data_IF_761170119284
#
_entry.id   IF_761170119284
#
_cell.length_a   1.000
_cell.length_b   1.000
_cell.length_c   1.000
_cell.angle_alpha   90.00
_cell.angle_beta   90.00
_cell.angle_gamma   90.00
#
_symmetry.space_group_name_H-M   'P 1'
#
loop_
_entity.id
_entity.type
_entity.pdbx_description
1 polymer ?
#
# COMPACT_ATOMS: atom_id res chain seq x y z
N UNK A 1 46.40 9.18 24.57
CA UNK A 1 45.23 9.02 24.33
C UNK A 1 44.28 10.53 24.48
N UNK A 2 44.73 11.20 24.40
CA UNK A 2 44.31 12.83 25.12
C UNK A 2 44.41 13.96 23.86
N UNK A 3 45.01 13.49 22.41
CA UNK A 3 45.41 14.59 21.25
C UNK A 3 44.53 14.64 20.22
N UNK A 4 43.60 13.87 20.23
CA UNK A 4 43.03 13.64 18.77
C UNK A 4 40.94 14.23 18.94
N UNK A 5 41.15 14.71 20.43
CA UNK A 5 39.65 15.13 20.69
C UNK A 5 39.36 16.71 20.24
N UNK A 6 40.90 17.59 20.43
CA UNK A 6 40.27 19.06 20.01
C UNK A 6 40.01 19.50 19.00
N UNK A 7 40.65 19.00 17.81
CA UNK A 7 40.45 19.36 16.74
C UNK A 7 39.51 18.99 15.63
N UNK A 8 38.30 18.61 16.45
CA UNK A 8 37.04 18.41 15.61
C UNK A 8 36.10 19.27 16.26
N UNK A 9 36.39 20.31 17.57
CA UNK A 9 35.30 20.99 18.13
C UNK A 9 35.83 22.89 16.99
N UNK A 10 37.08 22.83 17.12
CA UNK A 10 37.08 24.21 16.38
C UNK A 10 36.16 24.66 14.82
N UNK A 11 36.45 23.34 14.11
CA UNK A 11 35.94 23.02 12.94
C UNK A 11 34.27 23.28 12.54
N UNK A 12 33.67 22.51 13.77
CA UNK A 12 32.06 23.58 13.68
C UNK A 12 32.15 24.48 13.73
N UNK A 13 32.03 25.49 15.27
CA UNK A 13 32.51 26.70 14.91
C UNK A 13 32.90 27.84 14.30
N UNK A 14 33.86 27.59 13.52
CA UNK A 14 34.20 28.80 12.32
C UNK A 14 32.75 28.02 11.06
N UNK A 15 32.32 27.26 10.95
CA UNK A 15 31.39 27.45 10.09
C UNK A 15 30.02 27.55 10.37
N UNK A 16 29.53 28.14 11.17
CA UNK A 16 28.07 28.89 11.39
C UNK A 16 28.14 30.32 11.44
N UNK A 17 29.14 31.06 11.68
CA UNK A 17 29.34 32.49 11.77
C UNK A 17 29.77 33.14 9.73
N UNK A 18 30.10 32.45 9.31
CA UNK A 18 30.14 32.80 7.58
C UNK A 18 28.75 32.41 6.78
N UNK A 19 27.66 31.30 7.38
CA UNK A 19 26.27 31.70 6.64
C UNK A 19 25.38 32.47 6.94
N UNK A 20 25.61 33.34 8.22
CA UNK A 20 24.43 34.62 8.29
C UNK A 20 24.83 35.54 7.69
N UNK A 21 26.61 35.94 7.55
CA UNK A 21 26.89 36.58 6.48
C UNK A 21 25.89 37.34 4.70
N UNK A 22 25.85 36.14 4.28
CA UNK A 22 25.88 35.98 2.90
C UNK A 22 24.46 36.04 2.58
N UNK A 23 23.36 35.43 3.55
CA UNK A 23 21.87 35.85 3.01
C UNK A 23 21.75 37.03 3.00
N UNK A 24 22.02 38.31 3.25
CA UNK A 24 21.86 39.79 3.24
C UNK A 24 22.17 40.45 1.88
N UNK A 25 22.76 39.54 0.98
CA UNK A 25 23.09 40.41 -0.22
C UNK A 25 22.87 39.80 -1.60
N UNK A 26 21.59 38.89 -1.41
CA UNK A 26 20.84 38.49 -2.71
C UNK A 26 19.75 38.60 -3.04
N UNK A 27 19.01 39.87 -2.38
CA UNK A 27 17.80 39.76 -2.47
C UNK A 27 17.52 41.19 -3.62
N UNK A 28 18.46 42.20 -4.41
CA UNK A 28 18.34 42.52 -5.23
C UNK A 28 19.07 42.56 -6.56
N UNK A 29 18.48 41.40 -7.20
CA UNK A 29 18.67 41.62 -8.77
C UNK A 29 18.14 40.11 -9.79
N UNK A 30 17.34 40.63 -10.77
CA UNK A 30 16.97 39.80 -12.03
C UNK A 30 15.90 39.53 -11.79
N UNK A 31 14.81 40.31 -11.76
CA UNK A 31 13.62 40.13 -13.01
C UNK A 31 14.50 39.78 -13.93
N UNK A 32 14.34 38.57 -15.06
CA UNK A 32 14.02 38.32 -16.22
C UNK A 32 14.11 37.11 -16.37
N UNK A 33 13.13 36.18 -16.59
CA UNK A 33 13.46 34.57 -17.73
C UNK A 33 12.61 33.76 -17.41
N UNK A 34 11.34 33.86 -17.65
CA UNK A 34 10.63 32.76 -18.33
C UNK A 34 11.36 31.66 -18.76
N UNK A 35 11.07 30.80 -17.81
CA UNK A 35 11.24 29.26 -18.29
C UNK A 35 12.01 28.67 -17.20
N UNK A 36 11.24 27.09 -17.36
CA UNK A 36 11.55 26.00 -16.38
C UNK A 36 11.01 26.10 -14.91
N UNK A 37 9.52 26.55 -14.48
CA UNK A 37 9.27 25.66 -12.88
C UNK A 37 8.27 24.79 -12.84
N UNK A 38 8.75 23.88 -13.57
CA UNK A 38 7.95 22.56 -13.40
C UNK A 38 9.42 20.98 -12.66
N UNK A 39 9.12 21.09 -11.28
CA UNK A 39 10.06 20.14 -10.79
C UNK A 39 10.00 20.18 -9.61
N UNK A 40 8.42 19.59 -8.64
CA UNK A 40 8.44 18.72 -7.53
C UNK A 40 9.05 17.26 -7.67
N UNK A 41 10.14 16.78 -7.13
CA UNK A 41 10.31 15.74 -6.25
C UNK A 41 10.12 14.92 -7.53
N UNK A 42 10.81 14.43 -8.25
CA UNK A 42 10.42 13.58 -9.17
C UNK A 42 11.06 11.91 -8.47
N UNK A 43 11.81 12.18 -7.59
CA UNK A 43 12.17 10.84 -6.38
C UNK A 43 11.39 9.48 -6.24
N UNK A 44 10.05 9.94 -5.31
CA UNK A 44 8.97 9.05 -4.87
C UNK A 44 8.08 8.73 -5.94
N UNK A 45 7.96 9.32 -7.02
CA UNK A 45 7.09 8.57 -8.91
C UNK A 45 7.93 7.75 -9.20
N UNK A 46 9.24 7.98 -9.30
CA UNK A 46 10.30 7.05 -9.92
C UNK A 46 10.30 5.41 -9.24
N UNK A 47 10.27 5.55 -7.88
CA UNK A 47 10.18 4.42 -7.14
C UNK A 47 8.73 3.79 -7.37
N UNK A 48 8.02 4.37 -7.21
CA UNK A 48 6.84 3.92 -7.20
C UNK A 48 6.60 3.17 -8.23
N UNK A 49 6.95 4.07 -9.54
CA UNK A 49 6.64 3.35 -11.04
C UNK A 49 7.69 2.17 -11.05
N UNK A 50 8.94 1.92 -10.33
CA UNK A 50 9.78 0.87 -10.63
C UNK A 50 8.92 -0.35 -10.14
N UNK A 51 8.84 0.26 -9.09
CA UNK A 51 7.73 -1.06 -8.13
C UNK A 51 6.69 -1.74 -8.90
N UNK A 52 5.93 -0.76 -9.51
CA UNK A 52 4.80 -1.07 -10.10
C UNK A 52 5.25 -2.19 -11.33
N UNK A 53 5.98 -1.29 -11.82
CA UNK A 53 6.55 -1.87 -13.36
C UNK A 53 7.25 -3.63 -13.30
N UNK A 54 7.64 -3.71 -11.96
CA UNK A 54 8.44 -4.75 -11.90
C UNK A 54 7.46 -6.01 -11.07
N UNK A 55 6.55 -5.44 -10.61
CA UNK A 55 5.03 -6.14 -10.05
C UNK A 55 4.19 -6.46 -11.45
N UNK A 56 4.53 -5.56 -12.78
CA UNK A 56 3.49 -5.80 -13.74
C UNK A 56 4.80 -6.73 -14.60
N UNK A 57 5.83 -6.92 -14.91
CA UNK A 57 6.95 -7.78 -15.53
C UNK A 57 6.28 -9.22 -14.70
N UNK A 58 6.56 -8.98 -13.26
CA UNK A 58 6.09 -10.41 -12.88
C UNK A 58 4.67 -11.23 -13.30
N UNK A 59 3.63 -10.23 -12.81
CA UNK A 59 2.20 -10.65 -13.35
C UNK A 59 2.28 -11.21 -15.12
N UNK A 60 2.29 -9.84 -16.10
CA UNK A 60 2.39 -10.30 -16.85
C UNK A 60 3.79 -11.30 -18.03
N UNK A 61 4.93 -11.58 -17.38
CA UNK A 61 5.74 -12.70 -17.95
C UNK A 61 5.21 -13.64 -16.89
N UNK A 62 4.46 -14.00 -16.27
CA UNK A 62 3.86 -15.09 -15.27
C UNK A 62 4.58 -16.22 -16.07
N UNK A 63 4.80 -17.34 -15.43
CA UNK A 63 5.92 -18.66 -16.04
C UNK A 63 5.57 -18.96 -17.25
N UNK A 64 5.61 -18.57 -18.59
CA UNK A 64 5.58 -18.88 -19.47
C UNK A 64 6.55 -18.94 -20.27
N UNK A 65 8.07 -19.05 -19.90
CA UNK A 65 9.02 -19.56 -20.37
C UNK A 65 8.60 -20.87 -20.46
N UNK A 66 8.13 -21.71 -22.00
CA UNK A 66 8.13 -23.09 -22.68
C UNK A 66 9.57 -23.21 -22.46
N UNK A 67 10.02 -23.37 -20.88
CA UNK A 67 11.68 -23.42 -21.05
C UNK A 67 11.88 -25.38 -20.83
N UNK A 68 10.97 -26.02 -21.30
CA UNK A 68 10.51 -27.55 -21.60
C UNK A 68 10.53 -28.10 -23.00
N UNK A 69 11.95 -28.27 -23.49
CA UNK A 69 11.76 -28.62 -24.73
C UNK A 69 10.88 -30.16 -24.71
N UNK A 70 9.72 -29.82 -25.70
CA UNK A 70 9.16 -31.38 -25.93
C UNK A 70 9.96 -32.49 -26.80
N UNK A 71 10.88 -33.58 -25.70
CA UNK A 71 11.62 -34.58 -26.15
C UNK A 71 10.78 -35.13 -27.05
N UNK A 72 10.82 -35.08 -28.25
CA UNK A 72 10.14 -36.65 -28.79
C UNK A 72 11.31 -37.41 -28.40
N UNK A 73 10.38 -38.83 -28.00
CA UNK A 73 11.11 -40.14 -27.76
C UNK A 73 12.42 -40.14 -29.29
N UNK A 74 13.18 -40.87 -29.17
CA UNK A 74 14.26 -41.19 -30.01
C UNK A 74 13.74 -42.51 -30.70
N UNK A 75 13.03 -42.58 -31.79
CA UNK A 75 12.88 -43.21 -32.94
C UNK A 75 13.98 -44.52 -32.74
N UNK A 76 13.66 -45.42 -32.41
CA UNK A 76 14.39 -46.93 -32.55
C UNK A 76 15.10 -47.35 -33.49
N UNK A 77 16.65 -47.19 -33.20
CA UNK A 77 17.13 -47.28 -34.28
C UNK A 77 17.26 -48.61 -34.94
N UNK A 78 17.47 -49.01 -35.98
CA UNK A 78 17.65 -50.32 -36.42
C UNK A 78 18.55 -51.29 -36.26
N UNK A 79 19.42 -50.76 -35.52
CA UNK A 79 20.47 -51.98 -34.32
C UNK A 79 19.56 -52.66 -33.27
N UNK A 80 18.84 -51.73 -32.43
CA UNK A 80 17.91 -51.92 -31.75
C UNK A 80 16.69 -53.11 -31.85
N UNK A 81 16.49 -53.14 -33.03
CA UNK A 81 15.46 -54.28 -33.72
C UNK A 81 16.15 -55.76 -34.40
N UNK A 82 17.30 -55.58 -33.77
CA UNK A 82 18.27 -56.80 -34.53
C UNK A 82 18.41 -58.30 -33.55
N UNK A 83 17.94 -57.61 -31.96
CA UNK A 83 17.85 -58.23 -31.35
C UNK A 83 16.80 -58.36 -30.14
N UNK A 84 15.66 -58.05 -30.75
CA UNK A 84 14.06 -57.57 -29.79
C UNK A 84 13.41 -58.62 -30.80
N UNK A 85 12.37 -59.47 -30.18
CA UNK A 85 11.66 -60.71 -30.94
C UNK A 85 10.52 -59.77 -31.36
N UNK A 86 9.84 -59.63 -32.84
CA UNK A 86 8.63 -58.80 -33.39
C UNK A 86 7.74 -59.42 -32.99
N UNK A 87 6.42 -58.76 -32.99
CA UNK A 87 4.77 -59.23 -32.21
C UNK A 87 4.69 -59.92 -33.05
N UNK A 88 4.44 -61.27 -33.03
CA UNK A 88 3.83 -62.08 -34.02
C UNK A 88 2.54 -61.57 -34.56
N UNK A 89 1.95 -61.88 -35.93
CA UNK A 89 0.99 -61.53 -36.27
C UNK A 89 0.09 -62.63 -35.75
N UNK A 90 -1.30 -62.37 -35.69
CA UNK A 90 -2.33 -63.14 -35.36
C UNK A 90 -2.67 -64.57 -36.31
N UNK A 91 -2.12 -65.38 -35.68
CA UNK A 91 -2.26 -66.62 -36.61
C UNK A 91 -3.47 -67.81 -35.89
N UNK A 92 -3.72 -69.00 -37.21
CA UNK A 92 -4.70 -69.71 -36.78
C UNK A 92 -3.84 -70.75 -35.73
N UNK A 93 -4.65 -71.57 -35.09
CA UNK A 93 -4.65 -73.12 -34.87
C UNK A 93 -3.77 -73.73 -35.41
N UNK A 94 -4.32 -73.85 -36.26
CA UNK A 94 -3.25 -74.81 -37.39
C UNK A 94 -1.97 -74.24 -37.83
N UNK A 95 -2.44 -73.27 -37.59
CA UNK A 95 -0.30 -72.78 -38.57
C UNK A 95 0.27 -72.17 -37.27
N UNK A 96 0.30 -72.93 -36.09
CA UNK A 96 1.25 -72.93 -34.98
C UNK A 96 2.04 -74.49 -35.08
N UNK A 97 3.26 -74.14 -35.41
CA UNK A 97 4.68 -75.37 -35.68
C UNK A 97 4.44 -75.71 -34.27
N UNK A 98 4.50 -77.11 -34.07
CA UNK A 98 4.32 -78.07 -32.73
C UNK A 98 5.47 -77.76 -31.46
N UNK A 99 6.58 -77.34 -32.36
CA UNK A 99 7.53 -77.01 -31.63
C UNK A 99 8.40 -75.61 -31.26
N UNK A 100 7.86 -74.60 -32.37
CA UNK A 100 8.49 -73.23 -32.12
C UNK A 100 7.10 -72.59 -31.73
N UNK A 101 6.86 -72.03 -30.57
CA UNK A 101 5.43 -70.86 -30.37
C UNK A 101 6.25 -69.89 -30.40
N UNK A 102 6.23 -68.76 -31.38
CA UNK A 102 7.00 -67.18 -31.39
C UNK A 102 6.20 -66.23 -30.29
N UNK A 103 4.38 -66.34 -30.15
CA UNK A 103 4.04 -66.06 -29.09
C UNK A 103 4.19 -66.36 -28.00
N UNK A 104 4.85 -67.50 -27.53
CA UNK A 104 5.65 -67.55 -25.88
C UNK A 104 7.22 -66.88 -25.80
N UNK A 105 7.73 -66.79 -26.88
CA UNK A 105 8.88 -66.56 -26.74
C UNK A 105 9.00 -64.94 -26.81
N UNK A 106 7.84 -64.19 -27.44
CA UNK A 106 7.57 -63.00 -27.35
C UNK A 106 7.21 -62.63 -25.76
N UNK A 107 6.81 -63.04 -25.37
CA UNK A 107 5.57 -62.92 -23.98
C UNK A 107 6.94 -62.90 -22.82
N UNK A 108 7.78 -64.30 -23.19
CA UNK A 108 8.74 -64.13 -22.10
C UNK A 108 9.54 -62.99 -22.34
N UNK A 109 9.67 -62.19 -23.23
CA UNK A 109 10.47 -61.25 -23.66
C UNK A 109 9.96 -59.88 -23.15
N UNK A 110 8.57 -59.74 -23.21
CA UNK A 110 7.40 -58.70 -22.86
C UNK A 110 7.77 -58.88 -21.17
N UNK A 111 7.31 -60.16 -20.51
CA UNK A 111 7.53 -60.47 -19.37
C UNK A 111 8.69 -60.04 -18.75
N UNK A 112 10.30 -59.99 -19.35
CA UNK A 112 11.34 -60.34 -18.86
C UNK A 112 11.19 -58.48 -19.04
N UNK A 113 11.09 -57.71 -19.77
CA UNK A 113 11.24 -56.16 -19.75
C UNK A 113 10.68 -55.38 -19.00
N UNK A 114 9.07 -55.78 -18.80
CA UNK A 114 8.59 -55.71 -17.23
C UNK A 114 8.82 -55.51 -15.73
N UNK A 115 9.89 -57.02 -16.21
CA UNK A 115 10.61 -57.22 -14.38
C UNK A 115 11.71 -56.70 -13.96
N UNK A 116 12.28 -55.20 -14.77
CA UNK A 116 13.02 -54.58 -14.46
C UNK A 116 12.75 -53.12 -13.64
N UNK A 117 13.28 -53.46 -12.42
CA UNK A 117 12.87 -52.23 -11.64
C UNK A 117 13.16 -50.91 -12.17
N UNK A 118 13.86 -50.38 -13.22
CA UNK A 118 14.45 -49.55 -14.09
C UNK A 118 13.65 -49.41 -15.21
N UNK A 119 13.43 -50.38 -15.81
CA UNK A 119 12.30 -50.11 -16.91
C UNK A 119 10.53 -48.77 -17.40
N UNK A 120 10.34 -48.78 -16.38
CA UNK A 120 9.50 -47.18 -15.88
C UNK A 120 10.09 -46.28 -15.41
N UNK A 121 10.89 -45.77 -15.00
CA UNK A 121 11.30 -44.36 -14.37
C UNK A 121 12.16 -43.98 -15.47
N UNK A 122 11.17 -43.55 -15.65
CA UNK A 122 12.12 -42.07 -16.78
C UNK A 122 13.21 -41.31 -16.16
N UNK A 123 14.05 -41.99 -16.53
CA UNK A 123 15.74 -41.56 -16.25
C UNK A 123 15.67 -39.83 -16.11
N UNK A 124 15.10 -39.37 -17.27
CA UNK A 124 14.88 -37.83 -17.38
C UNK A 124 14.75 -37.39 -16.32
N UNK A 125 13.44 -37.83 -15.60
CA UNK A 125 12.50 -37.67 -14.26
C UNK A 125 13.65 -37.47 -13.01
N UNK A 126 14.05 -38.71 -12.72
CA UNK A 126 15.39 -38.91 -12.00
C UNK A 126 16.89 -38.01 -12.14
N UNK A 127 17.01 -37.43 -13.01
CA UNK A 127 18.14 -36.85 -13.19
C UNK A 127 17.71 -35.41 -12.96
N UNK A 128 16.19 -34.56 -13.86
CA UNK A 128 15.56 -33.63 -13.53
C UNK A 128 14.88 -33.11 -12.25
N UNK A 129 14.03 -33.97 -11.27
CA UNK A 129 13.87 -33.63 -10.34
C UNK A 129 14.22 -32.83 -9.40
N UNK A 130 15.53 -33.48 -8.58
CA UNK A 130 16.91 -32.94 -7.90
C UNK A 130 16.55 -31.07 -7.92
N UNK A 131 16.85 -30.91 -9.54
CA UNK A 131 17.51 -29.25 -10.07
C UNK A 131 16.10 -28.69 -9.96
N UNK A 132 15.25 -29.44 -10.04
CA UNK A 132 13.93 -28.46 -10.22
C UNK A 132 12.86 -28.12 -8.67
N UNK A 133 13.14 -28.79 -7.93
CA UNK A 133 13.18 -29.22 -6.40
C UNK A 133 14.09 -28.38 -5.64
N UNK A 134 15.21 -27.98 -6.14
CA UNK A 134 16.07 -26.87 -5.39
C UNK A 134 15.68 -25.78 -5.61
N UNK A 135 15.23 -25.40 -6.83
CA UNK A 135 14.76 -24.26 -8.21
C UNK A 135 13.67 -23.49 -7.22
N UNK A 136 12.29 -25.08 -6.80
CA UNK A 136 11.45 -24.29 -6.12
C UNK A 136 11.40 -24.01 -4.79
N UNK A 137 12.65 -24.54 -3.75
CA UNK A 137 12.85 -24.38 -2.80
C UNK A 137 13.03 -22.85 -2.55
N UNK A 138 14.26 -22.72 -3.46
CA UNK A 138 15.10 -21.22 -3.51
C UNK A 138 13.97 -20.24 -3.81
N UNK A 139 13.47 -20.73 -4.76
CA UNK A 139 12.09 -19.42 -5.31
C UNK A 139 11.12 -19.48 -3.58
N UNK A 140 10.49 -20.47 -3.53
CA UNK A 140 9.70 -20.39 -1.95
C UNK A 140 10.46 -19.56 -1.22
N UNK A 141 11.86 -19.66 -0.58
CA UNK A 141 12.47 -19.13 0.65
C UNK A 141 12.31 -17.65 0.08
N UNK A 142 12.67 -17.52 -1.14
CA UNK A 142 12.82 -16.08 -1.58
C UNK A 142 11.60 -15.12 -2.09
N UNK A 143 10.24 -15.95 -1.97
CA UNK A 143 9.21 -15.00 -1.74
C UNK A 143 8.82 -14.97 -0.23
N UNK A 144 9.22 -15.79 0.23
CA UNK A 144 8.88 -15.67 2.12
C UNK A 144 9.77 -14.74 2.51
N UNK A 145 11.26 -14.79 2.38
CA UNK A 145 12.08 -13.41 2.62
C UNK A 145 11.16 -11.97 2.51
N UNK A 146 11.14 -11.77 0.70
CA UNK A 146 10.46 -10.82 0.18
C UNK A 146 9.18 -10.02 1.02
N UNK A 147 8.42 -10.79 1.08
CA UNK A 147 7.48 -11.19 2.03
C UNK A 147 7.62 -10.56 3.69
N UNK A 148 8.46 -10.75 4.27
CA UNK A 148 8.59 -10.58 5.73
C UNK A 148 9.12 -9.37 5.60
N UNK A 149 10.23 -8.99 4.64
CA UNK A 149 10.55 -7.42 3.91
C UNK A 149 9.77 -6.59 4.18
N UNK A 150 8.54 -6.75 3.13
CA UNK A 150 7.69 -5.95 2.63
C UNK A 150 6.58 -5.93 3.95
N UNK A 151 6.52 -6.60 4.81
CA UNK A 151 6.17 -6.35 6.16
C UNK A 151 6.02 -5.25 7.20
N UNK A 152 7.82 -5.76 7.01
CA UNK A 152 8.18 -5.04 8.01
C UNK A 152 8.35 -3.91 7.56
N UNK A 153 8.74 -3.59 6.40
CA UNK A 153 8.60 -2.11 6.04
C UNK A 153 7.57 -1.55 5.82
N UNK A 154 6.58 -2.05 5.70
CA UNK A 154 5.08 -1.44 5.94
C UNK A 154 4.59 -1.02 7.47
N UNK A 155 4.81 -2.00 8.37
CA UNK A 155 4.66 -1.78 9.54
C UNK A 155 5.66 -0.61 9.69
N UNK A 156 6.88 -0.76 9.99
CA UNK A 156 8.01 0.63 10.16
C UNK A 156 7.52 1.85 9.51
N UNK A 157 6.61 1.75 8.25
CA UNK A 157 6.62 2.78 7.63
C UNK A 157 5.09 3.43 7.89
N UNK A 158 4.19 2.76 8.65
CA UNK A 158 3.22 2.76 9.03
C UNK A 158 3.21 3.17 10.39
N UNK A 159 4.76 3.29 11.26
CA UNK A 159 4.64 3.77 12.52
C UNK A 159 5.03 5.26 12.93
N UNK A 160 6.19 5.05 11.56
CA UNK A 160 6.43 6.76 11.23
C UNK A 160 5.66 7.90 10.86
N UNK A 161 4.83 7.09 9.99
CA UNK A 161 3.35 8.18 9.32
C UNK A 161 2.47 8.50 10.97
N UNK A 162 2.49 7.29 11.44
CA UNK A 162 1.71 7.34 12.54
C UNK A 162 2.43 8.86 13.58
N UNK A 163 3.43 8.71 13.61
CA UNK A 163 4.39 9.92 15.08
C UNK A 163 4.35 11.07 14.28
N UNK A 164 4.92 11.20 12.92
CA UNK A 164 5.03 11.98 11.90
C UNK A 164 3.27 12.65 11.99
N UNK A 165 2.36 12.08 12.77
CA UNK A 165 1.00 12.77 11.91
C UNK A 165 0.88 13.56 14.07
N UNK A 166 1.11 12.73 14.52
CA UNK A 166 0.88 12.96 16.15
C UNK A 166 1.55 14.42 16.47
N UNK A 167 3.15 14.18 16.09
CA UNK A 167 3.98 15.59 15.92
C UNK A 167 3.40 16.94 14.75
N UNK A 168 3.00 16.70 14.10
CA UNK A 168 2.52 17.79 13.44
C UNK A 168 1.01 18.19 14.20
N UNK A 169 0.10 17.15 14.48
CA UNK A 169 -1.37 17.56 15.18
C UNK A 169 -0.82 17.82 16.33
N UNK A 170 0.31 18.15 17.18
CA UNK A 170 0.74 18.40 18.29
C UNK A 170 0.91 20.14 17.91
N UNK A 171 2.09 19.85 17.09
CA UNK A 171 2.19 21.55 16.74
C UNK A 171 1.61 22.44 16.20
N UNK A 172 0.66 21.88 15.26
CA UNK A 172 -0.84 22.63 15.07
C UNK A 172 -1.83 23.10 15.86
N UNK A 173 -1.56 22.46 17.35
CA UNK A 173 -2.61 22.89 18.61
C UNK A 173 -2.06 23.69 19.56
N UNK A 174 -0.44 23.73 19.18
CA UNK A 174 0.13 24.58 19.74
C UNK A 174 -0.58 25.98 19.67
N UNK A 175 -0.45 26.67 20.95
CA UNK A 175 -1.04 28.38 21.11
C UNK A 175 -0.16 29.55 19.77
N UNK A 176 0.84 29.00 19.72
CA UNK A 176 2.29 29.52 19.54
C UNK A 176 2.21 30.11 17.78
N UNK A 177 1.58 29.17 17.43
CA UNK A 177 1.80 28.49 15.93
C UNK A 177 1.05 29.21 15.27
N UNK A 178 -0.29 30.10 15.78
CA UNK A 178 -1.27 30.94 14.97
C UNK A 178 -0.75 31.11 13.40
N UNK A 179 0.50 31.68 13.05
CA UNK A 179 0.23 32.08 11.69
C UNK A 179 0.15 31.03 10.79
N UNK A 180 1.35 30.10 11.42
CA UNK A 180 1.24 29.00 10.37
C UNK A 180 -0.08 27.92 10.22
N UNK A 181 -1.09 28.01 11.65
CA UNK A 181 -2.31 27.23 11.56
C UNK A 181 -3.06 28.06 9.99
N UNK A 182 -3.00 29.18 10.04
CA UNK A 182 -3.68 29.98 9.35
C UNK A 182 -2.95 30.04 7.89
N UNK A 183 -1.97 30.06 7.48
CA UNK A 183 -1.64 29.33 6.39
C UNK A 183 -1.98 27.99 5.58
N UNK A 184 -2.22 26.85 6.68
CA UNK A 184 -2.74 25.59 6.58
C UNK A 184 -3.35 25.06 6.26
N UNK A 185 -4.81 25.98 6.84
CA UNK A 185 -6.29 26.27 6.15
C UNK A 185 -6.26 27.11 4.99
N UNK A 186 -5.15 28.19 4.58
CA UNK A 186 -5.47 28.81 3.20
C UNK A 186 -5.12 27.76 1.96
N UNK A 187 -3.82 27.25 2.54
CA UNK A 187 -2.84 26.30 1.80
C UNK A 187 -4.24 25.08 1.31
N UNK A 188 -5.11 24.39 2.05
CA UNK A 188 -6.03 23.32 2.26
C UNK A 188 -7.45 23.62 1.16
N UNK A 189 -7.41 25.24 1.18
CA UNK A 189 -8.62 26.08 0.75
C UNK A 189 -8.45 25.78 -0.94
N UNK A 190 -7.01 26.28 -1.16
CA UNK A 190 -6.10 26.20 -2.52
C UNK A 190 -6.07 25.04 -3.37
N UNK A 191 -5.94 23.76 -2.59
CA UNK A 191 -5.58 22.59 -2.55
C UNK A 191 -7.37 21.83 -2.85
N UNK A 192 -8.25 22.33 -2.13
CA UNK A 192 -9.76 21.86 -2.85
C UNK A 192 -9.91 22.80 -4.11
N UNK A 193 -9.79 23.98 -4.26
CA UNK A 193 -9.82 24.22 -5.43
C UNK A 193 -9.13 24.37 -6.58
N UNK A 194 -7.71 23.33 -6.79
CA UNK A 194 -7.46 23.30 -7.50
C UNK A 194 -8.12 21.50 -7.84
N UNK A 195 -8.27 20.69 -7.27
CA UNK A 195 -9.16 19.61 -7.33
C UNK A 195 -10.73 19.87 -7.41
N UNK A 196 -11.20 20.48 -7.50
CA UNK A 196 -12.31 20.88 -7.79
C UNK A 196 -11.94 21.37 -9.48
N UNK A 197 -10.98 21.32 -9.71
CA UNK A 197 -11.27 22.33 -11.53
C UNK A 197 -10.99 21.53 -12.75
N UNK A 198 -11.99 19.93 -12.40
CA UNK A 198 -12.44 19.21 -13.90
C UNK A 198 -14.02 19.24 -13.56
N UNK A 199 -14.76 20.49 -13.02
CA UNK A 199 -15.95 20.67 -13.03
C UNK A 199 -16.50 22.26 -12.75
N UNK A 200 -17.78 22.48 -13.14
CA UNK A 200 -18.21 23.64 -13.41
C UNK A 200 -17.93 24.69 -11.71
N UNK A 201 -18.57 26.16 -11.37
CA UNK A 201 -18.70 26.50 -10.74
C UNK A 201 -18.96 25.73 -9.00
N UNK A 202 -20.48 25.25 -9.20
CA UNK A 202 -20.80 24.89 -8.02
C UNK A 202 -20.19 23.75 -7.22
N UNK A 203 -19.54 22.76 -8.20
CA UNK A 203 -18.52 21.71 -7.80
C UNK A 203 -17.14 22.30 -7.18
N UNK A 204 -16.25 23.60 -7.84
CA UNK A 204 -15.24 24.34 -7.11
C UNK A 204 -15.37 24.84 -6.39
N UNK A 205 -16.62 25.35 -5.89
CA UNK A 205 -17.01 25.63 -4.64
C UNK A 205 -16.83 24.83 -3.40
N UNK A 206 -17.71 23.90 -3.47
CA UNK A 206 -18.21 22.57 -3.28
C UNK A 206 -16.59 22.21 -2.47
N UNK A 207 -15.66 21.71 -3.51
CA UNK A 207 -14.01 21.44 -3.22
C UNK A 207 -13.37 22.65 -2.34
N UNK A 208 -13.56 23.71 -2.61
CA UNK A 208 -12.84 24.49 -2.14
C UNK A 208 -13.63 24.72 -0.82
N UNK A 209 -14.58 24.94 -0.17
CA UNK A 209 -15.25 24.90 1.45
C UNK A 209 -14.60 23.54 2.25
N UNK A 210 -14.82 22.57 1.54
CA UNK A 210 -14.37 21.25 2.08
C UNK A 210 -12.71 21.52 2.25
N UNK A 211 -12.21 21.84 0.96
CA UNK A 211 -10.42 22.14 1.72
C UNK A 211 -10.70 23.22 3.01
N UNK A 212 -11.64 24.04 3.48
CA UNK A 212 -11.09 25.41 4.10
C UNK A 212 -11.62 24.36 5.13
N UNK A 213 -12.81 23.97 5.09
CA UNK A 213 -13.57 22.84 6.75
C UNK A 213 -12.34 21.72 7.21
N UNK A 214 -11.59 20.98 6.24
CA UNK A 214 -11.13 19.72 7.00
C UNK A 214 -9.29 21.11 7.43
N UNK A 215 -8.91 21.74 6.63
CA UNK A 215 -7.97 22.49 7.47
C UNK A 215 -8.39 23.11 8.49
N UNK A 216 -9.66 23.36 8.95
CA UNK A 216 -10.14 24.26 9.60
C UNK A 216 -10.26 23.52 11.07
N UNK A 217 -11.36 22.19 10.49
CA UNK A 217 -11.58 21.21 11.76
C UNK A 217 -10.04 20.48 12.46
N UNK A 218 -9.21 20.59 11.31
CA UNK A 218 -7.70 19.92 11.99
C UNK A 218 -7.20 20.82 12.94
N UNK A 219 -6.54 22.34 12.51
CA UNK A 219 -5.72 23.52 12.96
C UNK A 219 -6.97 24.14 14.00
N UNK A 220 -8.22 23.90 14.16
CA UNK A 220 -9.09 25.03 14.80
C UNK A 220 -10.32 23.94 15.55
N UNK A 221 -9.83 22.93 16.01
CA UNK A 221 -11.10 22.28 16.41
C UNK A 221 -12.00 22.96 16.78
N UNK A 222 -11.60 23.82 17.89
CA UNK A 222 -12.84 24.10 18.92
C UNK A 222 -13.98 25.34 18.25
N UNK A 223 -13.14 26.72 17.61
CA UNK A 223 -13.62 27.15 16.61
C UNK A 223 -14.59 26.52 15.83
N UNK A 224 -14.22 25.82 15.12
CA UNK A 224 -14.85 25.20 14.18
C UNK A 224 -15.81 23.89 14.21
N UNK A 225 -15.68 23.45 15.24
CA UNK A 225 -16.99 23.11 16.16
C UNK A 225 -18.41 23.86 16.44
N UNK A 226 -17.88 25.06 17.11
CA UNK A 226 -19.06 25.88 17.40
C UNK A 226 -19.61 26.89 16.06
N UNK A 227 -18.59 26.95 15.23
CA UNK A 227 -19.42 27.57 14.19
C UNK A 227 -20.03 26.27 13.23
N UNK A 228 -19.51 25.11 13.24
CA UNK A 228 -20.30 23.92 12.64
C UNK A 228 -21.60 23.57 13.13
N UNK A 229 -21.64 23.59 14.49
CA UNK A 229 -22.98 23.68 15.23
C UNK A 229 -23.57 24.75 14.90
N UNK A 230 -23.28 25.96 14.76
CA UNK A 230 -24.28 27.55 14.43
C UNK A 230 -24.58 27.51 13.24
N UNK A 231 -23.81 26.64 12.12
CA UNK A 231 -24.40 26.59 11.08
C UNK A 231 -24.83 25.44 10.85
N UNK A 232 -25.05 24.71 10.98
CA UNK A 232 -26.00 23.28 11.23
C UNK A 232 -27.17 23.61 11.77
N UNK A 233 -27.47 24.11 12.93
CA UNK A 233 -28.93 24.71 13.84
C UNK A 233 -29.55 25.70 12.65
N UNK A 234 -28.87 26.61 12.10
CA UNK A 234 -29.33 27.93 11.39
C UNK A 234 -29.72 27.58 9.89
N UNK A 235 -29.25 26.19 9.28
CA UNK A 235 -29.24 25.84 7.95
C UNK A 235 -30.58 24.47 8.40
N UNK A 236 -30.57 23.89 9.35
CA UNK A 236 -31.55 23.30 9.88
C UNK A 236 -33.04 23.88 10.36
N UNK A 237 -33.07 25.04 11.22
CA UNK A 237 -33.83 26.16 10.92
C UNK A 237 -34.49 26.41 9.85
N UNK A 238 -33.37 26.77 8.95
CA UNK A 238 -34.03 27.85 7.45
C UNK A 238 -34.65 26.75 6.55
N UNK A 239 -33.94 25.24 6.98
CA UNK A 239 -34.42 24.20 6.22
C UNK A 239 -36.56 23.21 6.36
N UNK A 240 -36.62 23.58 7.45
CA UNK A 240 -37.75 23.18 8.53
C UNK A 240 -38.61 24.90 8.24
N UNK A 241 -38.01 25.61 7.91
CA UNK A 241 -38.88 27.08 7.45
C UNK A 241 -39.25 26.66 6.37
N UNK A 242 -38.70 25.98 5.76
CA UNK A 242 -39.04 25.97 4.04
C UNK A 242 -39.82 24.74 3.78
N UNK A 243 -39.46 23.44 4.52
CA UNK A 243 -40.53 22.39 4.44
C UNK A 243 -41.81 22.76 5.24
N UNK A 244 -41.77 23.65 6.38
CA UNK A 244 -43.35 23.97 6.57
C UNK A 244 -44.06 24.94 6.14
N UNK A 245 -43.29 25.89 5.44
CA UNK A 245 -43.87 26.36 4.24
C UNK A 245 -44.25 26.12 2.87
N UNK A 246 -43.56 25.10 2.67
CA UNK A 246 -43.97 23.49 1.55
C UNK A 246 -45.56 22.83 1.91
N UNK A 247 -45.28 22.12 2.75
CA UNK A 247 -46.12 21.40 3.65
C UNK A 247 -46.63 21.66 4.80
N UNK A 248 -47.23 22.57 4.98
CA UNK A 248 -47.99 23.34 5.83
C UNK A 248 -47.76 22.59 7.49
N UNK A 249 -46.93 22.06 7.72
CA UNK A 249 -46.44 21.27 8.90
C UNK A 249 -45.87 22.58 9.77
N UNK A 250 -46.26 21.74 11.17
CA UNK A 250 -45.97 22.92 12.52
C UNK A 250 -44.35 22.40 13.01
N UNK A 251 -43.75 21.72 12.59
CA UNK A 251 -42.55 21.24 13.25
C UNK A 251 -41.38 22.36 13.90
N UNK A 252 -41.20 22.46 14.96
CA UNK A 252 -40.16 23.43 15.52
C UNK A 252 -39.37 22.93 15.88
N UNK A 253 -38.29 23.39 15.48
CA UNK A 253 -36.95 22.90 15.93
C UNK A 253 -36.34 23.69 17.48
N UNK A 254 -35.91 21.89 17.90
CA UNK A 254 -35.54 22.68 19.87
C UNK A 254 -34.41 23.33 19.73
N UNK A 255 -34.16 24.57 20.97
CA UNK A 255 -33.09 25.45 21.27
C UNK A 255 -32.16 24.44 21.09
N UNK A 256 -30.94 25.43 20.85
CA UNK A 256 -29.20 24.50 20.85
C UNK A 256 -29.39 24.58 22.03
N UNK A 257 -28.50 23.27 22.64
CA UNK A 257 -28.02 23.16 24.00
C UNK A 257 -26.56 24.17 23.79
N UNK A 258 -25.95 24.67 24.87
CA UNK A 258 -25.45 25.49 24.94
C UNK A 258 -24.03 24.54 25.74
N UNK A 259 -22.99 24.54 25.57
CA UNK A 259 -21.78 24.10 25.38
C UNK A 259 -21.27 23.55 26.94
N UNK A 260 -21.26 22.84 27.24
CA UNK A 260 -20.24 22.97 29.24
C UNK A 260 -19.59 23.87 29.40
N UNK A 261 -18.94 24.23 28.48
CA UNK A 261 -17.93 25.73 28.61
C UNK A 261 -18.86 26.79 28.91
N UNK A 262 -20.06 26.87 28.42
CA UNK A 262 -20.63 28.18 28.48
C UNK A 262 -21.52 28.24 29.26
N UNK A 263 -21.63 27.49 29.85
CA UNK A 263 -22.60 27.00 31.43
C UNK A 263 -22.22 27.41 32.71
N UNK A 264 -22.80 28.24 33.14
CA UNK A 264 -22.45 29.20 34.71
C UNK A 264 -22.33 28.08 35.58
N UNK A 265 -20.89 27.79 36.63
CA UNK A 265 -20.29 27.27 37.28
C UNK A 265 -21.36 26.93 38.03
N UNK A 266 -22.08 25.34 38.38
CA UNK A 266 -22.96 24.83 39.13
C UNK A 266 -22.91 25.68 41.08
N UNK A 267 -23.92 26.32 41.19
CA UNK A 267 -24.05 26.88 42.76
C UNK A 267 -23.42 26.09 43.58
N UNK A 268 -22.33 26.67 44.27
CA UNK A 268 -22.01 26.03 45.67
C UNK A 268 -22.93 25.16 46.64
N UNK A 269 -22.65 24.24 47.05
CA UNK A 269 -23.62 22.85 47.79
C UNK A 269 -23.99 23.81 48.87
N UNK A 270 -25.36 23.74 48.76
CA UNK A 270 -25.82 24.37 50.08
C UNK A 270 -25.53 23.48 51.56
N UNK A 271 -25.26 24.38 52.25
CA UNK A 271 -24.72 23.55 53.76
C UNK A 271 -26.02 22.60 54.40
N UNK A 272 -25.95 21.90 54.73
CA UNK A 272 -27.27 21.06 55.16
C UNK A 272 -27.93 21.38 56.25
N UNK A 273 -29.27 21.92 55.94
CA UNK A 273 -29.78 22.59 57.43
C UNK A 273 -30.18 21.58 58.73
N UNK A 274 -29.46 21.91 59.72
CA UNK A 274 -29.30 20.98 60.88
C UNK A 274 -30.57 21.35 61.31
N UNK A 275 -31.26 20.40 61.13
CA UNK A 275 -33.39 20.57 61.97
C UNK A 275 -32.69 20.71 63.52
N UNK A 276 -34.20 21.82 64.05
CA UNK A 276 -33.52 21.78 65.65
C UNK A 276 -34.13 20.75 66.32
N UNK A 277 -33.52 20.25 67.29
CA UNK A 277 -33.59 18.86 67.99
C UNK A 277 -35.32 18.81 68.26
N UNK A 278 -36.26 18.12 68.31
CA UNK A 278 -37.80 18.40 68.51
C UNK A 278 -37.29 18.34 70.14
N UNK A 279 -38.26 19.11 70.77
CA UNK A 279 -38.77 19.63 72.24
C UNK A 279 -39.61 18.34 72.50
#
# INVERSE_FOLDING_TARGET
MKSCMTKNLEYINGNKENRIHDEKKNFDNENDNNESIINPDYGDLYILGRIWIDVLKTALVGENLKLIPVVEAAKKTPADLLGSPKRPPPMKYTDLSLYECPHYEYKDYVESTEKCPDANVKLLHRYLLPHIKTYRKKAADCAGEIRSKVKQQCASTCATIRDAKKQFKDNMRDSNNLPIRQAVVAVSGVAGFFLGGGGGIPKRLFFTTLGFLTGGSLCFPKETDEVFRNVTYCAGKKFLEMYNMLCGTGVVLREKLPCKEDMPPPPPVRKPIVCPPKK
#
